data_IF_524739123690
#
_entry.id   IF_524739123690
#
_cell.length_a   1.000
_cell.length_b   1.000
_cell.length_c   1.000
_cell.angle_alpha   90.00
_cell.angle_beta   90.00
_cell.angle_gamma   90.00
#
_symmetry.space_group_name_H-M   'P 1'
#
loop_
_entity.id
_entity.type
_entity.pdbx_description
1 polymer ?
#
# COMPACT_ATOMS: atom_id res chain seq x y z
N UNK A 1 12.40 30.75 -36.32
CA UNK A 1 11.27 29.06 -36.45
C UNK A 1 10.89 28.37 -35.82
N UNK A 2 12.62 28.01 -35.46
CA UNK A 2 12.87 26.52 -34.50
C UNK A 2 12.16 26.29 -33.12
N UNK A 3 12.22 28.04 -32.54
CA UNK A 3 11.75 27.70 -30.86
C UNK A 3 10.73 27.47 -29.94
N UNK A 4 9.22 27.24 -31.38
CA UNK A 4 8.27 26.91 -31.37
C UNK A 4 7.70 25.86 -30.87
N UNK A 5 8.60 24.90 -31.86
CA UNK A 5 8.24 23.38 -32.23
C UNK A 5 8.74 22.51 -30.70
N UNK A 6 9.78 23.49 -30.03
CA UNK A 6 10.06 22.43 -28.79
C UNK A 6 9.32 22.33 -27.55
N UNK A 7 8.11 23.30 -27.21
CA UNK A 7 7.91 23.63 -25.92
C UNK A 7 6.24 23.02 -26.35
N UNK A 8 6.38 22.29 -27.73
CA UNK A 8 4.65 21.67 -28.03
C UNK A 8 5.18 19.84 -27.41
N UNK A 9 6.20 19.63 -28.02
CA UNK A 9 6.62 18.54 -27.76
C UNK A 9 6.62 17.82 -26.16
N UNK A 10 7.00 19.42 -25.03
CA UNK A 10 7.51 18.79 -23.95
C UNK A 10 6.04 18.84 -23.02
N UNK A 11 4.85 19.80 -23.91
CA UNK A 11 3.87 19.31 -23.13
C UNK A 11 3.19 18.19 -23.37
N UNK A 12 2.80 17.69 -24.74
CA UNK A 12 2.55 16.40 -25.23
C UNK A 12 3.35 14.89 -24.16
N UNK A 13 4.79 15.38 -23.55
CA UNK A 13 5.43 14.22 -22.89
C UNK A 13 4.91 14.38 -21.64
N UNK A 14 4.42 15.54 -20.68
CA UNK A 14 3.95 15.71 -19.52
C UNK A 14 2.30 14.92 -19.76
N UNK A 15 1.51 15.04 -20.26
CA UNK A 15 0.59 14.59 -20.04
C UNK A 15 -0.05 13.33 -20.21
N UNK A 16 1.10 12.52 -20.67
CA UNK A 16 0.87 11.08 -20.97
C UNK A 16 1.58 10.28 -19.40
N UNK A 17 2.33 11.04 -19.17
CA UNK A 17 3.08 10.87 -17.89
C UNK A 17 2.68 10.71 -16.44
N UNK A 18 1.84 11.22 -16.20
CA UNK A 18 0.20 11.18 -15.30
C UNK A 18 -0.55 10.28 -15.03
N UNK A 19 -1.10 10.00 -16.55
CA UNK A 19 -1.96 8.81 -16.79
C UNK A 19 -1.44 7.40 -16.65
N UNK A 20 0.17 7.20 -17.07
CA UNK A 20 0.80 5.79 -16.86
C UNK A 20 0.82 5.56 -15.48
N UNK A 21 1.36 6.38 -14.42
CA UNK A 21 1.92 6.09 -13.54
C UNK A 21 0.40 5.41 -12.56
N UNK A 22 -0.54 5.73 -12.43
CA UNK A 22 -1.94 5.06 -12.33
C UNK A 22 -2.41 4.20 -12.75
N UNK A 23 -1.91 4.13 -13.87
CA UNK A 23 -2.19 2.74 -14.52
C UNK A 23 -1.55 1.38 -14.84
N UNK A 24 -0.17 1.98 -14.64
CA UNK A 24 0.74 0.68 -14.22
C UNK A 24 0.78 0.55 -12.07
N UNK A 25 0.11 1.05 -11.71
CA UNK A 25 -0.19 1.19 -10.29
C UNK A 25 -1.57 0.04 -10.51
N UNK A 26 -2.29 0.05 -11.01
CA UNK A 26 -3.32 -0.70 -11.45
C UNK A 26 -3.28 -1.96 -11.87
N UNK A 27 -2.27 -1.88 -12.80
CA UNK A 27 -1.73 -3.14 -13.43
C UNK A 27 -0.46 -4.34 -12.25
N UNK A 28 0.17 -3.23 -11.47
CA UNK A 28 0.61 -4.22 -10.68
C UNK A 28 -0.46 -4.74 -9.57
N UNK A 29 -1.15 -3.77 -8.76
CA UNK A 29 -2.38 -4.24 -8.68
C UNK A 29 -3.21 -6.11 -8.71
N UNK A 30 -3.21 -5.31 -9.97
CA UNK A 30 -3.99 -6.99 -10.67
C UNK A 30 -3.34 -7.80 -11.05
N UNK A 31 -1.85 -7.77 -11.25
CA UNK A 31 -0.85 -8.60 -10.84
C UNK A 31 -0.62 -9.46 -9.64
N UNK A 32 -0.88 -8.79 -8.26
CA UNK A 32 -0.62 -8.56 -6.91
C UNK A 32 -2.06 -9.52 -6.51
N UNK A 33 -3.44 -9.53 -7.36
CA UNK A 33 -4.44 -9.84 -7.08
C UNK A 33 -4.33 -11.46 -7.62
N UNK A 34 -3.97 -11.59 -8.87
CA UNK A 34 -3.64 -12.97 -9.31
C UNK A 34 -2.76 -14.28 -8.50
N UNK A 35 -1.44 -13.09 -8.54
CA UNK A 35 -0.64 -13.80 -7.36
C UNK A 35 -0.75 -14.47 -5.89
N UNK A 36 -2.17 -14.08 -5.50
CA UNK A 36 -2.74 -14.52 -4.57
C UNK A 36 -3.59 -15.55 -4.79
N UNK A 37 -4.41 -15.06 -5.59
CA UNK A 37 -5.24 -16.13 -6.06
C UNK A 37 -4.42 -17.69 -6.48
N UNK A 38 -3.18 -17.55 -7.28
CA UNK A 38 -2.51 -18.76 -7.47
C UNK A 38 -2.36 -19.08 -6.26
N UNK A 39 -1.51 -18.29 -5.35
CA UNK A 39 -1.22 -18.75 -3.95
C UNK A 39 -2.23 -19.89 -3.26
N UNK A 40 -3.42 -18.84 -3.07
CA UNK A 40 -4.48 -19.64 -2.51
C UNK A 40 -5.20 -21.18 -3.24
N UNK A 41 -5.06 -20.58 -4.63
CA UNK A 41 -5.15 -21.92 -5.09
C UNK A 41 -4.34 -23.24 -5.04
N UNK A 42 -3.09 -22.88 -4.61
CA UNK A 42 -1.89 -23.95 -4.38
C UNK A 42 -2.43 -24.42 -3.18
N UNK A 43 -2.21 -23.46 -2.03
CA UNK A 43 -2.23 -23.82 -0.87
C UNK A 43 -4.17 -24.70 -0.69
N UNK A 44 -5.15 -24.41 -1.35
CA UNK A 44 -6.07 -25.60 -1.16
C UNK A 44 -5.84 -26.78 -2.01
N UNK A 45 -5.31 -26.71 -2.98
CA UNK A 45 -4.48 -28.03 -3.42
C UNK A 45 -3.62 -29.27 -2.46
N UNK A 46 -2.90 -28.09 -1.82
CA UNK A 46 -2.22 -29.03 -0.58
C UNK A 46 -2.76 -29.00 0.04
N UNK A 47 -4.00 -28.62 0.90
CA UNK A 47 -4.33 -29.02 1.76
C UNK A 47 -5.70 -29.86 1.70
N UNK A 48 -6.07 -29.85 0.03
CA UNK A 48 -6.60 -30.84 -0.09
C UNK A 48 -6.09 -32.58 -0.04
N UNK A 49 -5.12 -32.33 -0.80
CA UNK A 49 -4.23 -33.03 -0.66
C UNK A 49 -3.36 -34.33 1.16
N UNK A 50 -3.01 -33.12 1.45
CA UNK A 50 -3.35 -33.40 2.78
C UNK A 50 -4.50 -33.96 3.52
N UNK A 51 -5.52 -33.40 3.47
CA UNK A 51 -6.81 -33.97 3.87
C UNK A 51 -6.77 -35.42 3.56
N UNK A 52 -6.74 -35.64 1.89
CA UNK A 52 -6.57 -36.93 1.44
C UNK A 52 -6.35 -37.85 2.40
N UNK A 53 -5.08 -37.22 2.15
CA UNK A 53 -3.86 -38.39 3.01
C UNK A 53 -4.63 -38.48 4.30
N UNK A 54 -5.18 -37.54 4.92
CA UNK A 54 -5.22 -38.11 6.29
C UNK A 54 -6.58 -38.51 6.68
N UNK A 55 -8.12 -38.38 5.62
CA UNK A 55 -8.62 -39.36 5.27
C UNK A 55 -9.06 -40.86 4.91
N UNK A 56 -8.18 -40.53 4.10
CA UNK A 56 -7.62 -42.44 3.10
C UNK A 56 -6.45 -43.06 4.49
N UNK A 57 -6.31 -42.72 5.27
CA UNK A 57 -5.38 -43.23 6.06
C UNK A 57 -6.69 -43.92 7.20
N UNK A 58 -7.36 -44.02 7.30
CA UNK A 58 -8.49 -44.67 7.93
C UNK A 58 -9.71 -45.80 7.49
N UNK A 59 -9.89 -45.90 6.00
CA UNK A 59 -10.30 -46.91 5.31
C UNK A 59 -9.88 -47.89 4.66
N UNK A 60 -9.28 -48.59 4.88
CA UNK A 60 -9.26 -49.91 4.40
C UNK A 60 -8.09 -51.03 4.75
N UNK A 61 -7.95 -52.21 5.28
CA UNK A 61 -6.99 -53.40 5.81
C UNK A 61 -6.85 -54.03 4.75
N UNK A 62 -5.68 -53.52 3.90
CA UNK A 62 -5.05 -54.90 2.82
C UNK A 62 -3.73 -54.13 3.06
N UNK A 63 -2.76 -55.28 2.97
CA UNK A 63 -1.40 -55.35 3.03
C UNK A 63 -0.70 -54.95 2.31
N UNK A 64 -0.33 -53.54 1.86
CA UNK A 64 1.29 -53.06 1.74
C UNK A 64 1.36 -51.43 1.65
N UNK A 65 2.75 -51.27 2.07
CA UNK A 65 3.20 -49.98 2.80
C UNK A 65 2.72 -49.91 4.08
N UNK A 66 3.07 -50.25 4.91
CA UNK A 66 3.58 -49.56 6.25
C UNK A 66 4.43 -49.03 5.73
N UNK A 67 4.98 -47.94 5.54
CA UNK A 67 6.00 -47.08 5.46
C UNK A 67 6.20 -47.33 6.87
N UNK A 68 7.16 -48.64 7.76
CA UNK A 68 7.02 -48.96 8.97
C UNK A 68 8.84 -48.01 8.90
N UNK A 69 8.90 -48.10 10.65
CA UNK A 69 9.82 -47.39 10.96
C UNK A 69 11.07 -49.45 11.09
N UNK A 70 10.70 -49.72 9.80
CA UNK A 70 11.76 -50.65 9.36
C UNK A 70 13.42 -49.82 9.70
N UNK A 71 13.76 -49.82 11.10
CA UNK A 71 15.20 -49.34 11.54
C UNK A 71 15.76 -50.67 11.34
N UNK A 72 16.97 -50.22 11.49
CA UNK A 72 18.22 -52.04 11.96
C UNK A 72 17.65 -52.95 13.11
N UNK A 73 16.46 -52.33 14.07
CA UNK A 73 16.09 -53.16 15.14
C UNK A 73 15.61 -54.30 14.64
N UNK A 74 14.82 -54.47 13.42
CA UNK A 74 14.33 -55.91 12.98
C UNK A 74 15.98 -57.05 12.87
N UNK A 75 16.95 -56.05 12.55
CA UNK A 75 18.58 -57.14 12.19
C UNK A 75 18.92 -57.43 13.42
N UNK A 76 18.79 -56.28 14.51
CA UNK A 76 18.84 -56.97 16.24
C UNK A 76 17.71 -58.35 16.10
N UNK A 77 16.58 -58.62 15.92
CA UNK A 77 15.75 -59.11 16.60
C UNK A 77 16.33 -60.76 15.67
N UNK A 78 16.96 -61.05 14.80
CA UNK A 78 17.35 -61.83 13.99
C UNK A 78 18.35 -62.47 14.19
N UNK A 79 19.33 -61.75 14.33
CA UNK A 79 20.64 -62.29 15.40
C UNK A 79 20.51 -62.79 16.97
N UNK A 80 19.71 -62.32 17.61
CA UNK A 80 19.45 -62.84 18.63
C UNK A 80 19.08 -64.46 18.76
N UNK A 81 18.87 -64.88 17.53
CA UNK A 81 18.34 -66.42 17.69
C UNK A 81 19.79 -67.21 17.64
N UNK A 82 20.89 -66.67 17.29
CA UNK A 82 21.93 -67.56 17.06
C UNK A 82 23.21 -67.31 18.10
N UNK A 83 23.60 -67.29 19.52
CA UNK A 83 24.64 -67.62 20.03
C UNK A 83 25.66 -66.83 20.13
N UNK A 84 25.68 -65.30 19.76
CA UNK A 84 26.66 -64.50 19.74
C UNK A 84 25.97 -63.12 20.67
N UNK A 85 25.92 -63.12 22.17
CA UNK A 85 25.54 -62.14 22.61
C UNK A 85 26.91 -61.73 22.90
N UNK A 86 28.21 -61.44 22.84
CA UNK A 86 29.16 -60.58 22.80
C UNK A 86 29.33 -59.94 21.28
N UNK A 87 28.43 -60.01 20.46
CA UNK A 87 28.47 -59.50 19.32
C UNK A 87 26.97 -58.30 19.39
N UNK A 88 26.02 -58.72 20.08
CA UNK A 88 25.05 -58.27 20.45
C UNK A 88 25.25 -56.60 21.51
N UNK A 89 26.07 -57.55 22.61
CA UNK A 89 26.60 -56.27 23.25
C UNK A 89 27.12 -54.78 22.79
N UNK A 90 28.20 -55.16 21.84
CA UNK A 90 29.07 -54.61 20.91
C UNK A 90 28.26 -53.86 20.10
N UNK A 91 27.00 -54.11 19.50
CA UNK A 91 26.28 -53.25 18.31
C UNK A 91 25.52 -52.44 19.45
N UNK A 92 25.21 -52.59 20.48
CA UNK A 92 23.97 -52.27 21.07
C UNK A 92 25.00 -50.78 21.69
N UNK A 93 26.53 -51.13 22.23
CA UNK A 93 27.33 -50.02 22.96
C UNK A 93 27.55 -49.30 21.44
N UNK A 94 27.62 -49.64 20.07
CA UNK A 94 27.71 -49.01 19.15
C UNK A 94 27.01 -47.62 18.71
N UNK A 95 25.37 -48.58 19.33
CA UNK A 95 24.07 -47.57 18.88
C UNK A 95 23.76 -46.33 19.82
N UNK A 96 23.96 -46.47 20.86
CA UNK A 96 23.80 -46.29 22.33
C UNK A 96 24.86 -44.61 22.15
N UNK A 97 26.12 -45.46 21.66
CA UNK A 97 27.22 -43.92 21.67
C UNK A 97 26.62 -43.21 20.13
N UNK A 98 25.90 -43.57 18.81
CA UNK A 98 25.08 -43.07 17.71
C UNK A 98 24.15 -42.37 18.43
N UNK A 99 23.40 -42.90 19.64
CA UNK A 99 22.01 -41.91 19.70
C UNK A 99 22.49 -40.83 20.76
N UNK A 100 23.56 -40.72 21.96
CA UNK A 100 24.22 -40.08 22.28
C UNK A 100 24.72 -39.09 21.74
N UNK A 101 25.46 -39.16 20.59
CA UNK A 101 25.82 -38.07 19.84
C UNK A 101 24.85 -37.73 18.49
N UNK A 102 23.67 -38.09 18.45
CA UNK A 102 22.64 -37.65 18.02
C UNK A 102 22.02 -36.48 18.94
N UNK A 103 22.13 -37.09 20.02
CA UNK A 103 20.41 -36.34 21.08
C UNK A 103 21.88 -35.56 21.72
N UNK A 104 23.04 -35.31 21.39
CA UNK A 104 24.22 -34.05 22.17
C UNK A 104 23.84 -33.07 20.49
N UNK A 105 23.91 -33.39 19.22
CA UNK A 105 23.57 -32.81 17.80
C UNK A 105 22.06 -32.09 17.81
N UNK A 106 21.57 -32.61 18.45
CA UNK A 106 20.34 -32.01 18.69
C UNK A 106 19.54 -31.08 19.73
N UNK A 107 20.68 -31.43 20.64
CA UNK A 107 20.39 -30.43 21.69
C UNK A 107 21.46 -29.35 21.44
N UNK A 108 22.22 -29.24 20.99
CA UNK A 108 23.02 -27.75 20.15
C UNK A 108 22.10 -27.33 18.93
N UNK A 109 21.91 -27.73 18.44
CA UNK A 109 20.41 -27.31 17.04
C UNK A 109 19.50 -26.78 18.27
N UNK A 110 19.16 -26.99 19.28
CA UNK A 110 17.90 -26.26 20.22
C UNK A 110 18.55 -25.25 20.58
N UNK A 111 19.72 -25.23 21.36
CA UNK A 111 20.61 -23.99 21.73
C UNK A 111 20.52 -23.17 20.94
N UNK A 112 21.01 -23.44 19.36
CA UNK A 112 21.89 -22.22 18.41
C UNK A 112 20.23 -21.99 17.94
N UNK A 113 19.24 -22.36 17.91
CA UNK A 113 17.72 -21.76 17.29
C UNK A 113 17.16 -21.19 18.44
N UNK A 114 17.29 -21.37 19.64
CA UNK A 114 16.92 -20.31 20.94
C UNK A 114 17.64 -19.28 20.68
N UNK A 115 19.21 -19.05 20.72
CA UNK A 115 19.91 -18.13 20.18
C UNK A 115 19.30 -17.20 18.97
N UNK A 116 19.51 -17.75 18.31
CA UNK A 116 18.25 -16.88 17.15
C UNK A 116 17.03 -16.50 17.58
N UNK A 117 16.18 -16.61 18.26
CA UNK A 117 15.04 -16.36 19.18
C UNK A 117 15.09 -15.31 19.65
N UNK A 118 16.11 -15.40 20.25
CA UNK A 118 16.70 -14.22 21.29
C UNK A 118 16.41 -13.20 20.37
N UNK A 119 17.47 -13.48 19.43
CA UNK A 119 17.99 -12.05 18.36
C UNK A 119 16.73 -11.36 17.63
N UNK A 120 15.49 -12.57 17.24
CA UNK A 120 14.47 -12.06 16.53
C UNK A 120 13.42 -11.27 17.41
N UNK A 121 13.50 -11.73 18.97
CA UNK A 121 12.64 -11.18 19.79
C UNK A 121 13.41 -9.34 20.55
N UNK A 122 14.39 -9.37 20.36
CA UNK A 122 15.44 -8.06 20.45
C UNK A 122 15.38 -7.03 19.39
N UNK A 123 15.15 -7.85 18.32
CA UNK A 123 14.57 -6.98 16.94
C UNK A 123 13.49 -6.54 16.90
N UNK A 124 12.19 -7.10 17.39
CA UNK A 124 11.37 -6.96 17.32
C UNK A 124 10.93 -6.01 18.10
N UNK A 125 11.46 -6.07 19.59
CA UNK A 125 10.95 -4.81 20.60
C UNK A 125 11.96 -3.58 19.96
N UNK A 126 13.02 -3.73 19.02
CA UNK A 126 13.85 -2.54 18.67
C UNK A 126 12.56 -2.05 18.08
N UNK A 127 12.29 -2.67 16.72
CA UNK A 127 11.05 -2.15 15.92
C UNK A 127 9.88 -1.78 16.01
N UNK A 128 9.53 -2.24 17.35
CA UNK A 128 7.97 -1.64 17.82
C UNK A 128 8.73 -0.09 18.73
N UNK A 129 9.93 -0.05 19.82
CA UNK A 129 9.80 1.38 19.64
C UNK A 129 10.42 2.22 18.81
N UNK A 130 10.77 1.97 17.94
CA UNK A 130 11.30 3.01 16.86
C UNK A 130 9.88 3.17 16.15
N UNK A 131 8.80 2.21 15.52
CA UNK A 131 7.27 2.60 15.31
C UNK A 131 6.88 3.36 16.52
N UNK A 132 7.14 3.37 17.58
CA UNK A 132 6.03 4.47 18.80
C UNK A 132 6.89 6.00 18.76
N UNK A 133 8.32 5.84 18.25
CA UNK A 133 8.71 6.95 18.00
C UNK A 133 8.56 7.55 16.59
N UNK A 134 8.44 6.88 15.21
CA UNK A 134 7.84 7.69 14.13
C UNK A 134 6.05 7.72 14.34
N UNK A 135 5.92 7.16 14.80
CA UNK A 135 3.82 7.77 15.31
C UNK A 135 4.17 9.00 16.09
N UNK A 136 4.97 8.82 17.15
CA UNK A 136 4.89 10.40 17.87
C UNK A 136 5.48 11.69 16.69
N UNK A 137 6.26 11.44 15.81
CA UNK A 137 6.82 12.43 15.05
C UNK A 137 5.34 12.77 13.93
N UNK A 138 5.14 11.61 13.60
CA UNK A 138 3.96 12.11 12.53
C UNK A 138 2.41 12.68 13.52
N UNK A 139 2.28 12.50 14.23
CA UNK A 139 1.30 13.46 15.42
C UNK A 139 1.74 14.61 15.18
N UNK A 140 3.10 14.99 15.51
CA UNK A 140 3.64 16.36 15.90
C UNK A 140 3.80 16.96 14.60
N UNK A 141 4.15 16.01 13.04
CA UNK A 141 3.92 16.71 12.00
C UNK A 141 2.39 17.27 11.25
N UNK A 142 1.39 16.11 11.48
CA UNK A 142 0.27 16.00 11.76
C UNK A 142 0.15 17.91 12.47
N UNK A 143 -0.15 17.71 13.55
CA UNK A 143 -0.87 19.06 14.46
C UNK A 143 0.18 20.55 13.53
N UNK A 144 1.51 20.72 13.26
CA UNK A 144 2.32 21.19 12.89
C UNK A 144 1.45 21.77 11.73
N UNK A 145 1.27 20.60 10.96
CA UNK A 145 0.79 20.96 9.51
C UNK A 145 -1.00 21.43 10.00
N UNK A 146 -1.79 21.13 10.17
CA UNK A 146 -2.97 21.75 10.79
C UNK A 146 -3.15 22.90 11.28
N UNK A 147 -1.99 23.28 12.00
CA UNK A 147 -1.72 25.07 12.52
C UNK A 147 -1.46 25.81 11.35
N UNK A 148 -0.52 25.40 10.37
CA UNK A 148 -0.20 25.94 9.13
C UNK A 148 -1.05 26.48 8.08
N UNK A 149 -2.25 24.94 8.15
CA UNK A 149 -3.57 25.28 7.05
C UNK A 149 -4.16 26.00 7.91
N UNK A 150 -4.61 26.11 8.99
CA UNK A 150 -5.50 27.08 9.62
C UNK A 150 -5.19 28.32 9.71
N UNK A 151 -3.87 28.74 9.93
CA UNK A 151 -2.88 30.31 9.79
C UNK A 151 -3.31 30.68 7.70
N UNK A 152 -3.51 29.74 6.99
CA UNK A 152 -3.17 29.88 5.65
C UNK A 152 -4.83 30.35 5.44
N UNK A 153 -5.74 29.42 6.49
CA UNK A 153 -7.68 29.68 5.76
C UNK A 153 -8.12 30.63 6.09
N UNK A 154 -7.33 31.27 8.14
CA UNK A 154 -7.64 32.65 8.28
C UNK A 154 -7.16 34.15 7.13
N UNK A 155 -5.95 33.45 6.50
CA UNK A 155 -6.12 34.80 5.32
C UNK A 155 -6.97 34.25 4.18
N UNK A 156 -8.10 34.39 4.55
CA UNK A 156 -9.35 34.52 3.34
C UNK A 156 -8.49 35.44 2.27
N UNK A 157 -7.98 34.84 0.62
CA UNK A 157 -8.33 36.02 0.18
C UNK A 157 -9.31 37.01 -0.43
N UNK A 158 -8.97 37.99 -0.38
CA UNK A 158 -9.99 38.91 0.12
C UNK A 158 -10.98 39.08 -1.56
N UNK A 159 -11.98 37.99 -1.51
CA UNK A 159 -12.91 37.64 -2.55
C UNK A 159 -13.83 38.78 -3.35
N UNK A 160 -13.98 39.33 -4.17
CA UNK A 160 -14.95 40.50 -4.74
C UNK A 160 -15.96 39.98 -4.93
N UNK A 161 -17.12 39.78 -4.50
CA UNK A 161 -18.36 39.14 -5.30
C UNK A 161 -18.64 40.05 -6.24
N UNK A 162 -18.73 39.39 -7.44
CA UNK A 162 -19.19 40.32 -8.95
C UNK A 162 -20.54 39.42 -9.58
N UNK A 163 -21.96 39.50 -8.96
CA UNK A 163 -22.61 38.44 -9.11
C UNK A 163 -22.30 37.13 -8.85
N UNK A 164 -22.60 35.94 -8.96
CA UNK A 164 -22.78 34.36 -9.10
C UNK A 164 -21.45 34.48 -9.15
N UNK A 165 -19.68 34.90 -9.29
CA UNK A 165 -18.59 34.59 -9.66
C UNK A 165 -17.40 35.57 -8.53
N UNK A 166 -16.73 34.64 -8.07
CA UNK A 166 -15.45 34.98 -7.03
C UNK A 166 -14.17 35.03 -7.81
N UNK A 167 -14.27 36.58 -7.55
CA UNK A 167 -12.38 36.59 -8.02
C UNK A 167 -11.65 37.10 -6.90
N UNK A 168 -10.40 36.29 -7.08
CA UNK A 168 -9.17 37.02 -6.09
C UNK A 168 -9.07 37.73 -6.48
N UNK A 169 -9.15 39.37 -6.22
CA UNK A 169 -8.81 40.34 -6.46
C UNK A 169 -7.25 40.59 -7.25
N UNK A 170 -6.59 39.90 -6.73
CA UNK A 170 -4.99 39.76 -6.63
C UNK A 170 -4.49 39.72 -8.25
N UNK A 171 -5.29 38.94 -9.13
CA UNK A 171 -4.78 38.34 -10.45
C UNK A 171 -5.55 39.79 -11.68
N UNK A 172 -6.87 40.01 -11.15
CA UNK A 172 -7.24 41.01 -11.79
C UNK A 172 -7.05 42.54 -11.38
N UNK A 173 -6.01 42.46 -10.59
CA UNK A 173 -5.64 44.15 -10.28
C UNK A 173 -4.12 43.98 -10.89
N UNK A 174 -3.20 42.90 -10.89
CA UNK A 174 -2.04 42.88 -11.28
C UNK A 174 -2.30 43.09 -13.18
N UNK A 175 -3.16 42.59 -13.73
CA UNK A 175 -3.64 42.57 -14.95
C UNK A 175 -4.01 43.84 -15.40
N UNK A 176 -4.90 44.15 -14.85
CA UNK A 176 -5.60 45.43 -15.12
C UNK A 176 -4.41 46.81 -14.63
N UNK A 177 -3.55 46.95 -13.94
CA UNK A 177 -2.28 47.29 -13.58
C UNK A 177 -1.39 47.62 -14.33
N UNK A 178 -0.79 46.68 -15.60
CA UNK A 178 -0.28 46.11 -16.56
C UNK A 178 -0.39 47.12 -17.20
N UNK A 179 -2.06 46.43 -18.07
CA UNK A 179 -2.57 47.11 -19.13
C UNK A 179 -2.57 49.01 -19.22
N UNK A 180 -3.37 49.20 -17.60
CA UNK A 180 -3.10 50.33 -17.32
C UNK A 180 -1.77 51.21 -17.86
N UNK A 181 -0.29 50.79 -17.14
CA UNK A 181 0.65 51.03 -17.17
C UNK A 181 1.60 51.42 -18.68
N UNK A 182 0.73 50.07 -18.97
CA UNK A 182 1.02 50.45 -21.18
C UNK A 182 0.62 51.52 -21.80
N UNK A 183 -0.65 51.33 -21.42
CA UNK A 183 -1.87 52.64 -21.73
C UNK A 183 -0.74 54.00 -21.35
N UNK A 184 -0.66 54.32 -19.95
CA UNK A 184 0.22 55.40 -19.24
C UNK A 184 1.49 55.57 -19.91
N UNK A 185 2.39 54.73 -20.90
CA UNK A 185 3.61 54.81 -21.27
C UNK A 185 3.19 55.32 -22.64
N UNK A 186 2.30 54.60 -23.54
CA UNK A 186 1.68 55.44 -24.76
C UNK A 186 1.43 56.74 -24.75
N UNK A 187 0.43 57.43 -23.42
CA UNK A 187 0.44 58.59 -23.17
C UNK A 187 1.12 59.63 -23.04
N UNK A 188 2.46 59.10 -22.17
CA UNK A 188 3.47 59.73 -22.06
C UNK A 188 4.77 59.92 -23.58
N UNK A 189 4.40 59.30 -24.21
CA UNK A 189 5.11 59.18 -25.60
C UNK A 189 4.47 60.42 -26.88
N UNK A 190 2.73 60.75 -26.22
CA UNK A 190 2.16 61.32 -27.13
C UNK A 190 2.09 60.26 -28.45
N UNK A 191 1.89 59.41 -28.53
CA UNK A 191 1.60 58.86 -29.65
C UNK A 191 -0.16 58.26 -29.78
N UNK A 192 -1.13 59.49 -29.43
CA UNK A 192 -1.74 59.05 -29.53
C UNK A 192 -2.97 58.61 -30.48
N UNK A 193 -2.30 58.74 -31.68
CA UNK A 193 -2.40 57.75 -32.83
C UNK A 193 -2.47 56.28 -32.88
N UNK A 194 -1.84 55.88 -32.00
CA UNK A 194 -1.65 54.40 -31.73
C UNK A 194 -2.76 53.75 -30.82
N UNK A 195 -2.97 54.69 -29.97
CA UNK A 195 -3.84 54.55 -29.00
C UNK A 195 -5.00 54.13 -29.55
N UNK A 196 -5.71 54.79 -30.73
CA UNK A 196 -7.02 55.14 -31.30
C UNK A 196 -6.52 53.92 -32.90
N UNK A 197 -5.62 53.15 -33.08
CA UNK A 197 -5.27 53.11 -34.18
C UNK A 197 -6.26 51.35 -33.98
N UNK A 198 -7.14 51.52 -35.16
CA UNK A 198 -7.80 49.54 -35.03
C UNK A 198 -7.22 48.79 -34.80
N UNK A 199 -5.60 48.64 -34.90
CA UNK A 199 -4.89 47.47 -34.68
C UNK A 199 -4.52 47.38 -33.15
N UNK A 200 -4.54 48.37 -32.48
CA UNK A 200 -3.96 48.41 -30.71
C UNK A 200 -5.22 47.81 -30.36
N UNK A 201 -6.51 48.54 -30.56
CA UNK A 201 -7.70 47.87 -30.03
C UNK A 201 -8.38 46.58 -30.22
N UNK A 202 -7.77 46.01 -31.43
CA UNK A 202 -8.16 44.70 -31.89
C UNK A 202 -7.23 43.57 -31.00
N UNK A 203 -5.71 44.01 -30.83
CA UNK A 203 -4.81 43.39 -29.46
C UNK A 203 -5.56 43.53 -28.24
N UNK A 204 -6.05 44.53 -27.76
CA UNK A 204 -6.76 44.75 -26.23
C UNK A 204 -7.91 43.93 -26.07
N UNK A 205 -8.65 44.36 -27.26
CA UNK A 205 -10.18 43.10 -27.40
C UNK A 205 -9.77 41.44 -27.51
N UNK A 206 -8.32 41.19 -28.62
CA UNK A 206 -8.25 39.57 -28.41
C UNK A 206 -7.88 39.08 -26.99
N UNK A 207 -6.57 40.09 -26.46
CA UNK A 207 -6.56 40.14 -25.38
C UNK A 207 -7.37 39.45 -24.20
N UNK A 208 -8.65 40.83 -24.28
CA UNK A 208 -9.60 40.11 -23.16
C UNK A 208 -10.54 38.88 -23.65
N UNK A 209 -11.27 38.18 -24.95
CA UNK A 209 -11.37 37.36 -25.60
C UNK A 209 -10.59 36.14 -25.08
N UNK A 210 -8.99 36.52 -25.64
CA UNK A 210 -8.09 35.53 -24.61
C UNK A 210 -8.70 35.40 -23.08
N UNK A 211 -8.46 35.93 -22.75
CA UNK A 211 -8.79 35.77 -21.02
C UNK A 211 -9.95 35.24 -20.24
N UNK A 212 -11.12 36.07 -20.93
CA UNK A 212 -12.55 35.17 -20.82
C UNK A 212 -12.91 33.77 -21.10
N UNK A 213 -12.13 33.10 -22.38
CA UNK A 213 -11.84 32.13 -22.66
C UNK A 213 -11.08 31.25 -21.80
N UNK A 214 -10.18 31.69 -21.68
CA UNK A 214 -8.91 31.03 -20.48
C UNK A 214 -9.48 30.88 -18.96
N UNK A 215 -10.71 31.63 -18.69
CA UNK A 215 -11.28 31.94 -17.53
C UNK A 215 -12.33 30.83 -17.56
N UNK A 216 -12.98 31.08 -18.92
CA UNK A 216 -14.08 30.37 -18.81
C UNK A 216 -14.00 28.72 -18.64
N UNK A 217 -12.69 28.26 -19.58
CA UNK A 217 -11.95 26.87 -19.30
C UNK A 217 -11.53 26.38 -17.72
N UNK A 218 -10.96 27.45 -16.83
CA UNK A 218 -10.60 27.22 -15.79
C UNK A 218 -11.81 27.27 -14.43
N UNK A 219 -13.12 28.10 -14.96
CA UNK A 219 -14.29 27.89 -14.33
C UNK A 219 -14.70 26.70 -14.49
N UNK A 220 -15.02 26.25 -15.64
CA UNK A 220 -15.31 24.46 -15.64
C UNK A 220 -14.56 23.66 -14.97
N UNK A 221 -13.43 23.62 -15.05
CA UNK A 221 -12.49 22.75 -13.87
C UNK A 221 -13.15 23.15 -12.04
N UNK A 222 -13.47 23.97 -12.15
CA UNK A 222 -13.97 23.81 -10.57
C UNK A 222 -15.95 23.39 -10.31
N UNK A 223 -16.09 22.59 -11.52
CA UNK A 223 -17.20 22.31 -11.08
C UNK A 223 -16.55 21.28 -9.85
N UNK A 224 -18.21 21.11 -8.29
CA UNK A 224 -17.75 20.49 -7.94
C UNK A 224 -18.35 18.88 -7.85
N UNK A 225 -16.54 17.88 -7.52
CA UNK A 225 -17.15 16.92 -7.69
C UNK A 225 -18.09 16.59 -6.32
N UNK A 226 -19.29 15.98 -6.22
CA UNK A 226 -20.21 15.63 -5.25
C UNK A 226 -19.06 14.91 -5.00
N UNK A 227 -18.81 15.13 -3.19
CA UNK A 227 -18.72 13.88 -2.59
C UNK A 227 -19.69 12.46 -1.94
N UNK A 228 -19.57 11.89 -3.04
CA UNK A 228 -20.90 9.97 -2.72
C UNK A 228 -19.53 9.70 -2.20
N UNK A 229 -19.67 9.52 -0.83
CA UNK A 229 -19.54 8.90 0.45
C UNK A 229 -19.87 8.97 1.48
N UNK A 230 -21.19 9.23 1.95
CA UNK A 230 -21.64 9.33 3.31
C UNK A 230 -22.33 7.98 3.53
N UNK A 231 -21.91 7.22 3.80
CA UNK A 231 -22.48 6.08 4.69
C UNK A 231 -21.89 5.97 5.90
N UNK A 232 -22.97 6.08 6.43
CA UNK A 232 -22.86 5.68 8.32
C UNK A 232 -22.10 4.10 8.52
N UNK A 233 -21.33 3.53 8.74
CA UNK A 233 -20.67 2.29 9.22
C UNK A 233 -21.79 2.19 10.58
N UNK A 234 -22.97 1.80 10.49
CA UNK A 234 -23.81 1.49 12.14
C UNK A 234 -23.19 0.05 11.99
N UNK A 235 -22.50 0.12 13.13
CA UNK A 235 -22.00 -1.09 13.99
C UNK A 235 -23.34 -1.64 14.76
N UNK A 236 -23.39 -2.99 14.44
CA UNK A 236 -24.69 -3.34 15.05
C UNK A 236 -23.92 -4.19 16.19
N UNK A 237 -24.78 -3.02 17.01
CA UNK A 237 -23.86 -3.89 18.54
C UNK A 237 -24.65 -5.86 18.62
N UNK A 238 -23.88 -6.66 18.48
CA UNK A 238 -24.51 -7.99 19.07
C UNK A 238 -24.77 -7.96 20.41
N UNK A 239 -26.14 -8.32 20.32
CA UNK A 239 -26.77 -9.02 21.72
C UNK A 239 -26.49 -9.88 21.74
N UNK A 240 -25.51 -10.63 22.57
CA UNK A 240 -25.08 -11.78 23.40
C UNK A 240 -26.07 -12.19 24.26
N UNK A 241 -27.62 -12.74 24.22
CA UNK A 241 -28.33 -13.64 24.49
C UNK A 241 -27.95 -15.09 25.20
N UNK A 242 -28.05 -15.06 26.40
CA UNK A 242 -27.27 -16.70 26.75
C UNK A 242 -28.80 -17.70 26.60
N UNK A 243 -27.76 -18.84 25.78
CA UNK A 243 -29.16 -19.71 25.68
C UNK A 243 -29.39 -20.35 27.32
N UNK A 244 -30.74 -20.54 27.78
CA UNK A 244 -30.99 -21.31 28.57
C UNK A 244 -31.07 -23.04 28.81
N UNK A 245 -30.20 -23.57 29.22
CA UNK A 245 -29.94 -25.33 29.27
C UNK A 245 -31.26 -25.57 30.05
N UNK A 246 -32.31 -26.09 29.67
CA UNK A 246 -33.45 -26.92 30.00
C UNK A 246 -32.62 -28.25 30.59
N UNK A 247 -32.65 -28.55 31.72
CA UNK A 247 -32.52 -29.92 32.33
C UNK A 247 -33.28 -29.97 32.39
N UNK A 248 -34.35 -31.22 31.57
CA UNK A 248 -35.36 -32.12 32.44
C UNK A 248 -34.83 -33.39 33.44
N UNK A 249 -35.25 -33.62 34.02
CA UNK A 249 -34.67 -34.27 34.95
C UNK A 249 -36.71 -35.47 35.18
N UNK A 250 -36.36 -36.49 34.54
CA UNK A 250 -37.42 -37.58 34.54
C UNK A 250 -37.10 -38.46 34.44
#
# INVERSE_FOLDING_TARGET
MLVRKRKENLLKKKGIAEGSDSEENLQTLRSWIRKIEQTTSSVSSRLSAVEKRLSGGMSEPDARNRIGMEGPVETLFTNVKKKNAGQLVRVLDSELALLHNEAAAQQQETCCLKEQLEVIEKRSTTMVAELQTVQASLSEIKTARELQVNRTERSEPFVVHLGALEFPVEFTGIIGGLLAFVIAILVLVDQKAVLLSPVFLFLVGLLLIGFALVKMVRSRSKAPLSPIFSLPLKTSSAHIDPVPCDRKEG
#
